data_IF_552830563627
#
_entry.id   IF_552830563627
#
_cell.length_a   1.000
_cell.length_b   1.000
_cell.length_c   1.000
_cell.angle_alpha   90.00
_cell.angle_beta   90.00
_cell.angle_gamma   90.00
#
_symmetry.space_group_name_H-M   'P 1'
#
loop_
_entity.id
_entity.type
_entity.pdbx_description
1 polymer ?
#
# COMPACT_ATOMS: atom_id res chain seq x y z
N UNK A 1 20.27 15.71 7.53
CA UNK A 1 20.69 14.46 6.28
C UNK A 1 21.59 13.99 6.95
N UNK A 2 21.51 12.88 7.92
CA UNK A 2 22.47 12.05 8.67
C UNK A 2 23.22 10.91 7.73
N UNK A 3 24.01 10.10 8.31
CA UNK A 3 25.55 9.57 7.51
C UNK A 3 24.64 8.35 7.27
N UNK A 4 23.66 7.80 7.90
CA UNK A 4 23.16 6.57 7.89
C UNK A 4 22.52 5.68 6.48
N UNK A 5 22.50 6.80 5.51
CA UNK A 5 21.87 6.68 4.73
C UNK A 5 22.68 6.18 3.24
N UNK A 6 23.85 6.21 3.44
CA UNK A 6 25.23 5.58 2.55
C UNK A 6 25.43 4.13 2.56
N UNK A 7 25.54 3.80 3.99
CA UNK A 7 25.68 2.26 4.61
C UNK A 7 24.48 1.21 3.90
N UNK A 8 23.25 2.03 3.83
CA UNK A 8 22.17 1.03 3.58
C UNK A 8 22.53 0.51 2.14
N UNK A 9 22.71 1.36 1.14
CA UNK A 9 22.67 1.45 -0.19
C UNK A 9 23.74 0.38 -0.72
N UNK A 10 24.41 0.02 -0.51
CA UNK A 10 25.79 -0.63 -0.67
C UNK A 10 25.27 -1.74 -0.65
N UNK A 11 24.43 -2.58 0.10
CA UNK A 11 23.86 -4.08 0.62
C UNK A 11 22.48 -4.25 -0.40
N UNK A 12 22.36 -3.10 -0.75
CA UNK A 12 20.84 -3.52 -1.98
C UNK A 12 20.78 -4.19 -2.92
N UNK A 13 22.31 -3.45 -3.96
CA UNK A 13 22.21 -3.37 -5.16
C UNK A 13 22.97 -4.86 -5.38
N UNK A 14 23.77 -5.77 -4.26
CA UNK A 14 24.33 -6.76 -4.11
C UNK A 14 23.65 -7.58 -4.17
N UNK A 15 22.70 -7.73 -3.33
CA UNK A 15 21.65 -8.37 -3.25
C UNK A 15 20.77 -8.63 -4.42
N UNK A 16 20.67 -7.79 -5.56
CA UNK A 16 19.95 -7.86 -6.99
C UNK A 16 21.06 -8.64 -7.29
N UNK A 17 22.01 -8.01 -7.95
CA UNK A 17 23.21 -9.00 -8.22
C UNK A 17 23.28 -10.28 -8.07
N UNK A 18 23.49 -10.66 -6.80
CA UNK A 18 22.99 -11.93 -6.56
C UNK A 18 21.89 -12.95 -6.72
N UNK A 19 20.85 -11.97 -6.21
CA UNK A 19 19.56 -12.93 -6.77
C UNK A 19 19.25 -13.03 -8.55
N UNK A 20 19.78 -12.22 -8.78
CA UNK A 20 19.82 -12.37 -10.32
C UNK A 20 20.72 -13.58 -11.13
N UNK A 21 21.79 -13.39 -10.38
CA UNK A 21 22.71 -14.73 -10.61
C UNK A 21 22.03 -16.36 -10.49
N UNK A 22 21.85 -15.92 -8.76
CA UNK A 22 21.02 -17.14 -8.66
C UNK A 22 20.03 -17.81 -9.45
N UNK A 23 19.17 -16.81 -9.86
CA UNK A 23 17.98 -17.08 -10.76
C UNK A 23 18.70 -17.26 -12.07
N UNK A 24 19.86 -17.54 -12.15
CA UNK A 24 20.55 -17.64 -13.73
C UNK A 24 19.88 -16.60 -14.28
N UNK A 25 19.30 -15.83 -14.48
CA UNK A 25 19.41 -14.60 -15.14
C UNK A 25 20.47 -13.47 -15.88
N UNK A 26 20.03 -13.14 -17.02
CA UNK A 26 21.32 -12.09 -17.66
C UNK A 26 20.67 -10.71 -17.32
N UNK A 27 21.64 -9.85 -17.21
CA UNK A 27 21.22 -8.59 -17.01
C UNK A 27 20.03 -8.20 -18.26
N UNK A 28 19.90 -8.39 -19.41
CA UNK A 28 19.19 -8.42 -20.16
C UNK A 28 17.71 -8.75 -19.96
N UNK A 29 17.92 -10.32 -19.74
CA UNK A 29 16.43 -10.52 -19.22
C UNK A 29 16.23 -9.66 -18.03
N UNK A 30 16.53 -9.41 -16.80
CA UNK A 30 16.56 -9.20 -15.86
C UNK A 30 15.89 -7.15 -16.32
N UNK A 31 16.01 -6.77 -17.00
CA UNK A 31 15.71 -5.30 -17.84
C UNK A 31 14.94 -5.50 -18.44
N UNK A 32 14.59 -6.26 -19.18
CA UNK A 32 13.43 -6.57 -20.12
C UNK A 32 12.42 -6.64 -19.14
N UNK A 33 12.45 -7.88 -18.00
CA UNK A 33 11.09 -8.18 -16.80
C UNK A 33 10.89 -7.43 -16.07
N UNK A 34 12.08 -6.09 -15.40
CA UNK A 34 11.71 -5.33 -14.86
C UNK A 34 10.97 -4.04 -15.73
N UNK A 35 11.25 -4.22 -16.91
CA UNK A 35 10.41 -2.68 -17.15
C UNK A 35 11.59 -1.24 -17.13
N UNK A 36 12.86 -1.72 -17.22
CA UNK A 36 14.05 -0.88 -17.31
C UNK A 36 14.93 -0.97 -18.32
N UNK A 37 15.77 0.13 -18.36
CA UNK A 37 17.00 0.30 -19.33
C UNK A 37 17.48 -0.65 -19.01
N UNK A 38 18.32 -1.49 -19.80
CA UNK A 38 19.55 -2.46 -19.45
C UNK A 38 20.80 -1.32 -19.47
N UNK A 39 21.02 -0.38 -19.59
CA UNK A 39 21.67 1.19 -19.31
C UNK A 39 21.94 0.92 -17.49
N UNK A 40 20.56 1.08 -17.37
CA UNK A 40 19.88 1.37 -16.21
C UNK A 40 20.29 0.26 -14.90
N UNK A 41 19.83 -0.92 -15.29
CA UNK A 41 20.12 -1.93 -14.73
C UNK A 41 21.95 -2.05 -14.62
N UNK A 42 22.44 -1.72 -15.52
CA UNK A 42 24.39 -1.70 -15.45
C UNK A 42 24.32 -0.72 -15.04
N UNK A 43 24.50 -0.07 -14.92
CA UNK A 43 24.74 1.39 -13.61
C UNK A 43 24.61 0.91 -12.11
N UNK A 44 23.20 0.49 -12.36
CA UNK A 44 23.08 0.10 -10.81
C UNK A 44 24.02 -0.77 -10.19
N UNK A 45 23.87 -1.86 -10.87
CA UNK A 45 24.95 -3.40 -10.54
C UNK A 45 26.17 -2.89 -10.26
N UNK A 46 26.90 -1.51 -11.00
CA UNK A 46 28.37 -1.19 -10.71
C UNK A 46 28.38 0.32 -9.38
N UNK A 47 27.22 0.14 -8.41
CA UNK A 47 26.84 0.48 -7.37
C UNK A 47 26.38 1.91 -7.68
N UNK A 48 26.08 2.69 -8.86
CA UNK A 48 25.37 3.95 -9.31
C UNK A 48 24.09 3.93 -8.71
N UNK A 49 23.45 4.95 -8.01
CA UNK A 49 22.07 5.28 -7.93
C UNK A 49 21.42 5.82 -9.29
N UNK A 50 20.48 4.49 -9.40
CA UNK A 50 19.22 5.36 -9.88
C UNK A 50 17.87 5.95 -9.59
N UNK A 51 17.04 5.69 -10.19
CA UNK A 51 15.74 6.35 -9.83
C UNK A 51 14.81 5.30 -8.69
N UNK A 52 14.45 5.81 -7.79
CA UNK A 52 13.54 5.37 -7.15
C UNK A 52 12.32 3.92 -7.80
N UNK A 53 11.76 4.35 -8.58
CA UNK A 53 10.97 3.97 -9.03
C UNK A 53 11.71 2.58 -9.84
N UNK A 54 13.00 2.77 -10.67
CA UNK A 54 13.51 1.48 -11.50
C UNK A 54 14.08 0.72 -10.23
N UNK A 55 14.80 1.06 -9.36
CA UNK A 55 14.94 0.30 -7.88
C UNK A 55 14.37 -1.04 -7.37
N UNK A 56 12.59 0.26 -7.25
CA UNK A 56 11.40 -0.74 -6.63
C UNK A 56 11.54 -2.05 -7.97
N UNK A 57 11.34 -1.39 -8.86
CA UNK A 57 11.05 -2.55 -10.17
C UNK A 57 12.09 -3.82 -10.17
N UNK A 58 13.46 -3.25 -9.84
CA UNK A 58 14.44 -4.56 -9.45
C UNK A 58 14.09 -5.65 -8.54
N UNK A 59 13.90 -5.19 -7.45
CA UNK A 59 13.50 -5.56 -6.33
C UNK A 59 12.33 -7.10 -6.03
N UNK A 60 11.06 -5.84 -7.09
CA UNK A 60 9.92 -6.76 -7.48
C UNK A 60 10.47 -7.83 -8.37
N UNK A 61 10.78 -7.38 -9.15
CA UNK A 61 10.72 -8.53 -10.61
C UNK A 61 11.85 -9.93 -9.69
N UNK A 62 12.89 -9.74 -8.71
CA UNK A 62 13.70 -10.43 -8.12
C UNK A 62 13.20 -11.11 -6.89
N UNK A 63 11.90 -10.61 -5.99
CA UNK A 63 11.38 -11.16 -4.88
C UNK A 63 12.16 -11.15 -3.83
N UNK A 64 13.31 -9.40 -3.98
CA UNK A 64 13.56 -9.16 -3.17
C UNK A 64 12.71 -8.36 -1.84
N UNK A 65 12.50 -9.07 -0.95
CA UNK A 65 11.98 -8.27 0.37
C UNK A 65 13.22 -7.66 0.82
N UNK A 66 13.52 -6.51 0.48
CA UNK A 66 14.18 -5.40 0.96
C UNK A 66 13.61 -4.57 1.92
N UNK A 67 13.18 -5.01 3.24
CA UNK A 67 12.93 -4.14 4.47
C UNK A 67 13.01 -2.73 4.39
N UNK A 68 13.89 -2.63 4.38
CA UNK A 68 14.53 -1.25 4.62
C UNK A 68 13.81 0.04 3.26
N UNK A 69 13.77 -1.18 1.83
CA UNK A 69 13.18 -0.28 0.56
C UNK A 69 11.64 -0.30 0.45
N UNK A 70 10.74 -1.17 1.18
CA UNK A 70 9.45 -1.23 1.30
C UNK A 70 9.46 -0.37 2.83
N UNK A 71 10.21 0.34 3.67
CA UNK A 71 10.00 0.80 4.92
C UNK A 71 9.99 2.25 4.34
N UNK A 72 11.26 2.35 3.62
CA UNK A 72 11.46 3.80 2.99
C UNK A 72 9.94 4.18 2.07
N UNK A 73 9.63 3.45 1.15
CA UNK A 73 8.55 3.76 0.28
C UNK A 73 7.21 4.01 1.16
N UNK A 74 7.07 3.16 1.83
CA UNK A 74 5.63 3.19 3.40
C UNK A 74 5.83 4.41 3.88
N UNK A 75 7.26 4.78 4.62
CA UNK A 75 6.93 6.33 4.77
C UNK A 75 6.92 6.79 4.42
N UNK A 76 7.54 6.99 2.94
CA UNK A 76 7.32 8.14 1.88
C UNK A 76 5.27 8.77 1.17
N UNK A 77 5.16 7.36 1.46
CA UNK A 77 3.45 7.52 1.13
C UNK A 77 3.17 7.89 2.10
N UNK A 78 3.00 7.64 3.19
CA UNK A 78 2.31 8.20 4.73
C UNK A 78 2.58 9.54 4.94
N UNK A 79 3.56 9.64 4.81
CA UNK A 79 4.29 11.70 4.76
C UNK A 79 3.47 12.05 3.83
N UNK A 80 3.39 11.60 2.47
CA UNK A 80 2.98 12.37 1.09
C UNK A 80 0.90 12.37 1.68
N UNK A 81 0.48 11.43 2.04
CA UNK A 81 -0.85 11.21 2.91
C UNK A 81 -1.02 12.12 3.98
N UNK A 82 -0.15 11.84 4.66
CA UNK A 82 -0.63 12.99 6.27
C UNK A 82 -0.53 14.50 5.48
N UNK A 83 0.37 15.19 4.90
CA UNK A 83 0.03 16.21 4.08
C UNK A 83 -1.06 16.72 3.05
N UNK A 84 -1.90 15.58 2.68
CA UNK A 84 -3.26 15.96 1.76
C UNK A 84 -3.76 15.74 2.64
N UNK A 85 -4.23 14.90 3.58
CA UNK A 85 -5.68 14.91 4.45
C UNK A 85 -6.79 15.60 4.36
N UNK A 86 -6.53 17.09 4.78
CA UNK A 86 -7.26 18.11 5.00
C UNK A 86 -8.02 18.42 3.38
N UNK A 87 -7.08 17.98 1.99
CA UNK A 87 -7.34 18.41 1.24
C UNK A 87 -8.58 17.63 0.08
N UNK A 88 -7.90 16.00 0.95
CA UNK A 88 -7.60 14.99 -0.24
C UNK A 88 -9.03 14.61 -0.80
N UNK A 89 -10.27 15.32 -0.20
CA UNK A 89 -11.54 15.09 -0.49
C UNK A 89 -12.34 16.49 -1.53
N UNK A 90 -10.83 16.80 -1.91
CA UNK A 90 -10.72 18.26 -3.18
C UNK A 90 -10.99 17.57 -4.44
N UNK A 91 -10.24 16.35 -4.66
CA UNK A 91 -9.67 15.72 -5.89
C UNK A 91 -10.93 15.11 -6.58
N UNK A 92 -11.50 15.59 -7.68
CA UNK A 92 -12.46 14.88 -8.27
C UNK A 92 -13.07 13.47 -8.66
N UNK A 93 -12.21 12.77 -9.49
CA UNK A 93 -11.78 11.52 -9.08
C UNK A 93 -11.98 10.64 -7.94
N UNK A 94 -11.20 11.83 -6.77
CA UNK A 94 -11.62 10.47 -5.64
C UNK A 94 -13.08 10.66 -4.84
N UNK A 95 -13.67 11.91 -5.11
CA UNK A 95 -15.10 12.16 -4.83
C UNK A 95 -16.26 11.48 -5.52
N UNK A 96 -15.88 11.03 -6.86
CA UNK A 96 -16.91 10.82 -8.04
C UNK A 96 -17.76 9.30 -6.98
N UNK A 97 -18.73 9.79 -6.64
CA UNK A 97 -19.81 8.65 -6.21
C UNK A 97 -20.18 7.39 -6.50
N UNK A 98 -20.19 7.89 -7.55
CA UNK A 98 -20.56 6.52 -8.83
C UNK A 98 -19.92 5.41 -9.02
N UNK A 99 -18.74 5.64 -8.13
CA UNK A 99 -17.71 4.24 -8.23
C UNK A 99 -17.75 3.49 -6.97
N UNK A 100 -17.77 4.60 -6.03
CA UNK A 100 -18.41 3.81 -4.80
C UNK A 100 -19.89 3.38 -4.67
N UNK A 101 -20.98 3.45 -5.34
CA UNK A 101 -22.00 3.31 -5.48
C UNK A 101 -21.61 1.51 -6.27
N UNK A 102 -21.05 1.53 -7.58
CA UNK A 102 -20.55 0.37 -8.52
C UNK A 102 -20.10 -0.71 -7.30
N UNK A 103 -19.28 -0.05 -6.55
CA UNK A 103 -18.62 -1.16 -5.07
C UNK A 103 -19.52 -1.83 -4.35
N UNK A 104 -20.70 -0.96 -4.06
CA UNK A 104 -21.95 -1.05 -3.01
C UNK A 104 -22.65 -2.30 -3.84
N UNK A 105 -23.07 -1.81 -4.80
CA UNK A 105 -24.53 -2.33 -5.89
C UNK A 105 -23.59 -3.33 -6.65
N UNK A 106 -22.49 -3.80 -6.91
CA UNK A 106 -21.81 -5.55 -7.13
C UNK A 106 -22.23 -6.19 -6.15
N UNK A 107 -22.68 -5.93 -5.12
CA UNK A 107 -23.93 -7.25 -4.13
C UNK A 107 -22.39 -7.90 -3.20
N UNK A 108 -21.31 -7.39 -3.11
CA UNK A 108 -20.44 -8.43 -2.13
C UNK A 108 -21.24 -8.48 -0.92
N UNK A 109 -20.58 -9.10 -0.01
CA UNK A 109 -20.70 -9.70 1.02
C UNK A 109 -20.74 -9.00 2.41
N UNK A 110 -21.39 -8.19 2.18
CA UNK A 110 -20.79 -7.13 3.07
C UNK A 110 -22.42 -7.26 4.29
N UNK A 111 -23.20 -7.13 4.17
CA UNK A 111 -24.28 -7.38 4.80
C UNK A 111 -23.83 -8.03 6.01
N UNK A 112 -24.59 -7.34 7.68
CA UNK A 112 -24.50 -7.69 8.24
C UNK A 112 -22.99 -8.53 8.74
N UNK A 113 -21.57 -8.31 8.00
CA UNK A 113 -20.30 -8.55 8.22
C UNK A 113 -19.60 -7.82 9.22
N UNK A 114 -18.29 -7.92 9.54
CA UNK A 114 -17.24 -7.63 9.74
C UNK A 114 -16.48 -7.42 8.58
N UNK A 115 -16.11 -5.92 8.32
CA UNK A 115 -15.36 -5.72 6.99
C UNK A 115 -14.49 -4.57 7.28
N UNK A 116 -12.93 -4.72 6.60
CA UNK A 116 -11.88 -4.28 6.35
C UNK A 116 -11.65 -3.33 5.07
N UNK A 117 -11.71 -2.29 5.27
CA UNK A 117 -11.55 -1.20 4.47
C UNK A 117 -9.93 -0.87 4.15
N UNK A 118 -8.60 -1.26 3.56
CA UNK A 118 -7.35 -1.45 3.44
C UNK A 118 -7.23 -0.08 2.50
N UNK A 119 -6.84 0.83 3.41
CA UNK A 119 -5.97 2.23 2.52
C UNK A 119 -7.59 2.97 2.18
N UNK A 120 -7.90 3.09 3.83
CA UNK A 120 -9.18 3.82 3.79
C UNK A 120 -9.62 5.32 3.69
N UNK A 121 -8.32 5.82 3.90
CA UNK A 121 -8.22 7.09 3.48
C UNK A 121 -8.81 7.98 4.33
N UNK A 122 -9.91 9.26 3.94
CA UNK A 122 -10.44 9.83 4.68
C UNK A 122 -12.36 9.21 5.13
N UNK A 123 -11.89 7.41 3.96
CA UNK A 123 -13.07 6.88 4.67
C UNK A 123 -14.65 6.94 4.04
N UNK A 124 -14.25 7.81 2.68
CA UNK A 124 -15.50 7.86 1.77
C UNK A 124 -16.25 6.43 1.85
N UNK A 125 -15.52 5.36 1.03
CA UNK A 125 -16.02 3.77 0.76
C UNK A 125 -16.28 3.38 2.26
N UNK A 126 -15.81 3.19 3.26
CA UNK A 126 -15.88 2.91 4.77
C UNK A 126 -17.48 3.36 5.54
N UNK A 127 -17.54 4.80 5.03
CA UNK A 127 -18.59 5.68 5.40
C UNK A 127 -19.77 4.83 4.63
N UNK A 128 -20.31 5.00 3.12
CA UNK A 128 -20.85 4.01 2.69
C UNK A 128 -21.24 2.14 2.88
N UNK A 129 -20.22 2.18 3.63
CA UNK A 129 -20.09 0.19 3.41
C UNK A 129 -20.98 -0.03 4.75
N UNK A 130 -20.48 1.30 5.60
CA UNK A 130 -20.74 1.08 7.18
C UNK A 130 -22.69 0.59 7.35
N UNK A 131 -23.27 1.48 6.49
CA UNK A 131 -24.75 1.74 6.36
C UNK A 131 -25.35 0.36 6.22
N UNK A 132 -24.65 -1.12 5.71
CA UNK A 132 -25.28 -2.64 5.51
C UNK A 132 -24.29 -3.39 6.36
N UNK A 133 -22.93 -2.61 6.86
CA UNK A 133 -21.82 -3.78 7.67
C UNK A 133 -22.61 -4.06 9.03
N UNK A 134 -21.79 -4.95 9.47
CA UNK A 134 -22.14 -5.21 11.28
C UNK A 134 -21.06 -4.18 11.80
N UNK A 135 -19.68 -4.26 11.19
CA UNK A 135 -18.46 -3.16 11.89
C UNK A 135 -17.63 -3.38 10.32
N UNK A 136 -17.23 -1.87 10.56
CA UNK A 136 -15.81 -1.42 9.32
C UNK A 136 -14.64 -1.32 10.32
N UNK A 137 -13.43 -1.62 9.92
CA UNK A 137 -12.20 -1.45 10.19
C UNK A 137 -11.48 -0.39 8.99
N UNK A 138 -11.58 0.54 9.23
CA UNK A 138 -11.07 1.18 8.28
C UNK A 138 -9.36 1.73 8.25
N UNK A 139 -8.68 0.89 7.66
CA UNK A 139 -6.92 0.79 8.20
C UNK A 139 -6.35 1.76 7.16
N UNK A 140 -5.40 2.79 7.20
CA UNK A 140 -4.84 3.84 6.81
C UNK A 140 -3.06 3.68 7.34
N UNK A 141 -2.22 4.07 6.66
CA UNK A 141 -0.44 3.89 6.86
C UNK A 141 -0.64 5.55 7.32
N UNK A 142 -1.50 6.01 7.10
CA UNK A 142 -1.87 7.46 7.33
C UNK A 142 -2.14 8.06 8.47
N UNK A 143 -2.04 8.43 10.22
CA UNK A 143 -2.89 9.03 10.85
C UNK A 143 -3.52 9.95 10.72
N UNK A 144 -2.93 11.10 10.02
CA UNK A 144 -3.94 11.96 9.55
C UNK A 144 -4.95 11.71 8.45
N UNK A 145 -5.06 10.34 8.04
CA UNK A 145 -6.27 10.01 7.14
C UNK A 145 -7.19 9.78 8.34
N UNK A 146 -6.49 8.65 9.09
CA UNK A 146 -7.47 7.70 10.03
C UNK A 146 -8.36 9.03 11.16
N UNK A 147 -6.95 10.07 11.22
CA UNK A 147 -7.99 11.30 12.28
C UNK A 147 -8.89 11.81 11.85
N UNK A 148 -9.05 12.27 10.41
CA UNK A 148 -10.09 12.68 9.55
C UNK A 148 -11.18 12.23 9.53
N UNK A 149 -11.21 10.86 8.79
CA UNK A 149 -12.27 9.72 9.30
C UNK A 149 -12.67 9.50 10.77
N UNK A 150 -12.46 9.46 11.43
CA UNK A 150 -12.92 9.89 13.05
C UNK A 150 -13.79 11.04 13.32
N UNK A 151 -13.18 12.45 13.05
CA UNK A 151 -13.89 13.67 13.13
C UNK A 151 -15.39 13.37 11.72
N UNK A 152 -15.18 12.86 11.32
CA UNK A 152 -16.16 12.72 9.84
C UNK A 152 -17.09 11.72 10.24
N UNK A 153 -16.84 10.62 10.97
CA UNK A 153 -17.72 9.85 11.53
C UNK A 153 -18.58 10.19 13.11
N UNK A 154 -17.96 11.44 13.97
CA UNK A 154 -18.35 12.13 15.12
C UNK A 154 -19.74 12.38 14.27
N UNK A 155 -19.37 13.61 13.26
CA UNK A 155 -20.49 14.63 12.54
C UNK A 155 -21.40 14.10 11.52
N UNK A 156 -21.24 12.86 11.25
CA UNK A 156 -22.18 11.88 10.64
C UNK A 156 -23.15 11.10 11.35
N UNK A 157 -22.35 11.11 12.70
CA UNK A 157 -22.71 10.01 13.70
C UNK A 157 -23.40 8.41 13.20
N UNK A 158 -21.31 8.25 12.55
CA UNK A 158 -21.38 6.77 12.29
C UNK A 158 -20.63 6.30 13.08
N UNK A 159 -21.58 5.32 13.86
CA UNK A 159 -20.55 4.73 15.58
C UNK A 159 -20.11 2.97 15.19
N UNK A 160 -20.69 2.48 14.30
CA UNK A 160 -19.64 1.22 13.34
C UNK A 160 -18.54 1.16 12.55
N UNK A 161 -17.54 2.08 12.89
CA UNK A 161 -16.48 2.20 12.13
C UNK A 161 -15.40 2.70 13.09
N UNK A 162 -14.24 1.47 13.10
CA UNK A 162 -12.91 1.67 13.76
C UNK A 162 -11.89 2.24 12.89
N UNK A 163 -11.79 3.14 13.15
CA UNK A 163 -10.22 3.56 12.05
C UNK A 163 -9.09 3.35 13.04
N UNK A 164 -8.19 2.36 11.80
CA UNK A 164 -7.13 2.36 12.32
C UNK A 164 -5.97 2.29 11.94
N UNK A 165 -4.47 3.33 12.39
CA UNK A 165 -3.34 3.72 11.36
C UNK A 165 -2.71 1.92 11.62
N UNK A 166 -2.37 1.82 10.57
CA UNK A 166 -1.59 0.46 10.53
C UNK A 166 -0.79 0.43 9.11
N UNK A 167 0.06 -0.14 9.08
CA UNK A 167 0.36 -1.20 7.80
C UNK A 167 -0.01 -2.56 7.25
N UNK A 168 -0.55 -2.08 6.12
CA UNK A 168 -1.12 -3.23 4.95
C UNK A 168 0.11 -4.19 4.49
N UNK A 169 1.04 -4.19 4.38
CA UNK A 169 2.21 -5.58 4.79
C UNK A 169 2.09 -5.90 6.20
N UNK A 170 1.75 -5.71 6.77
CA UNK A 170 1.74 -6.20 8.55
C UNK A 170 0.20 -5.77 9.19
N UNK A 171 -0.49 -6.46 8.74
CA UNK A 171 -1.53 -6.44 9.27
C UNK A 171 -2.13 -7.00 11.12
N UNK A 172 -1.85 -6.31 12.13
CA UNK A 172 -1.51 -6.54 12.81
C UNK A 172 -3.48 -6.99 13.72
N UNK A 173 -3.84 -7.99 12.86
CA UNK A 173 -5.16 -8.52 13.24
C UNK A 173 -5.11 -10.27 13.38
N UNK A 174 -5.50 -10.98 14.06
CA UNK A 174 -6.51 -12.42 14.13
C UNK A 174 -6.18 -13.44 12.65
N UNK A 175 -6.22 -14.25 12.70
CA UNK A 175 -6.36 -15.04 11.36
C UNK A 175 -7.80 -14.90 11.83
N UNK A 176 -8.29 -14.77 10.28
CA UNK A 176 -10.07 -15.29 9.98
C UNK A 176 -10.83 -14.18 10.79
N UNK A 177 -10.48 -12.88 10.92
CA UNK A 177 -11.11 -12.19 11.68
C UNK A 177 -11.87 -11.31 10.87
N UNK A 178 -12.14 -11.19 9.81
CA UNK A 178 -13.12 -10.44 8.62
C UNK A 178 -13.51 -11.43 7.87
N UNK A 179 -14.90 -10.92 7.54
CA UNK A 179 -16.06 -11.42 6.41
C UNK A 179 -15.73 -11.26 4.94
N UNK A 180 -15.16 -10.18 4.97
CA UNK A 180 -14.83 -9.38 3.85
C UNK A 180 -13.67 -7.96 3.99
N UNK A 181 -13.04 -8.47 2.66
CA UNK A 181 -12.03 -7.19 2.82
C UNK A 181 -12.08 -6.16 1.47
N UNK A 182 -11.95 -4.75 1.19
CA UNK A 182 -12.42 -4.08 0.37
C UNK A 182 -11.34 -2.99 0.35
N UNK A 183 -10.87 -2.54 -0.88
CA UNK A 183 -9.53 -1.80 -1.14
C UNK A 183 -10.32 -0.68 -2.15
N UNK A 184 -9.93 0.51 -2.15
CA UNK A 184 -9.96 1.28 -3.38
C UNK A 184 -9.20 2.41 -3.66
N UNK A 185 -8.68 2.20 -4.68
CA UNK A 185 -6.97 3.46 -4.85
C UNK A 185 -6.02 3.01 -4.21
N UNK A 186 -5.84 2.16 -3.72
CA UNK A 186 -4.66 1.84 -3.03
C UNK A 186 -3.82 0.62 -3.29
N UNK A 187 -3.96 -0.28 -4.24
CA UNK A 187 -3.14 -1.33 -4.44
C UNK A 187 -2.13 -0.89 -4.97
N UNK A 188 -1.85 -0.19 -5.88
CA UNK A 188 -1.18 0.88 -6.78
C UNK A 188 0.06 1.50 -5.57
N UNK A 189 0.00 1.49 -4.04
CA UNK A 189 0.85 2.52 -3.58
C UNK A 189 1.19 1.39 -2.55
N UNK A 190 0.91 0.22 -2.71
CA UNK A 190 1.60 -0.97 -1.78
C UNK A 190 2.97 -1.38 -2.10
N UNK A 191 3.94 -1.44 -1.28
CA UNK A 191 5.32 -1.41 -1.32
C UNK A 191 5.74 -2.90 -2.79
N UNK A 192 4.95 -3.98 -1.62
CA UNK A 192 4.87 -5.46 -2.36
C UNK A 192 3.40 -5.82 -2.17
N UNK A 193 2.19 -5.56 -3.24
CA UNK A 193 0.89 -6.26 -3.27
C UNK A 193 0.99 -7.45 -2.89
N UNK A 194 2.16 -8.57 -3.29
CA UNK A 194 1.80 -10.25 -3.29
C UNK A 194 2.19 -10.26 -1.48
N UNK A 195 3.04 -9.53 -0.93
CA UNK A 195 2.97 -9.76 0.47
C UNK A 195 1.47 -9.24 1.14
N UNK A 196 1.17 -8.23 1.08
CA UNK A 196 -0.36 -7.56 1.21
C UNK A 196 -1.78 -8.59 0.85
N UNK A 197 -1.30 -8.91 -0.41
CA UNK A 197 -2.87 -10.38 -0.46
C UNK A 197 -2.37 -11.94 0.55
N UNK A 198 -1.09 -12.03 0.63
CA UNK A 198 -0.43 -13.19 1.31
C UNK A 198 -1.84 -12.96 2.85
N UNK A 199 -1.51 -11.42 3.73
CA UNK A 199 -1.70 -11.25 4.35
C UNK A 199 -3.04 -11.14 4.46
N UNK A 200 -3.63 -10.70 3.93
CA UNK A 200 -5.54 -10.43 3.71
C UNK A 200 -6.32 -11.56 3.51
N UNK A 201 -5.44 -12.92 2.87
CA UNK A 201 -5.84 -13.95 2.78
C UNK A 201 -5.89 -14.77 4.09
N UNK A 202 -4.67 -14.60 5.11
CA UNK A 202 -4.91 -14.70 6.53
C UNK A 202 -6.17 -14.12 7.28
N UNK A 203 -6.50 -12.78 7.75
CA UNK A 203 -6.65 -12.30 7.91
C UNK A 203 -8.58 -12.23 7.71
#
# INVERSE_FOLDING_TARGET
>A
MSENNIESNNNTYLKVIDTRKKNKMTQAELAKKAGISLKTLSRYENGEKISFNSEKKLLITLEIDNAQSLENYAEKNKYSFDNQAEEYNKFEFIIKKEYIEKIINAGYPYKNKKVLDLGCRTGMLAIETAKYAKEVYALDISKAMTEKLKKDCIEKKVDNIIAVEGDAHNLQFEDNTFDTIITRLAVHHFANPHIVFSKIKRV
#
